data_IF_564595766037
#
_entry.id   IF_564595766037
#
_cell.length_a   1.000
_cell.length_b   1.000
_cell.length_c   1.000
_cell.angle_alpha   90.00
_cell.angle_beta   90.00
_cell.angle_gamma   90.00
#
_symmetry.space_group_name_H-M   'P 1'
#
loop_
_entity.id
_entity.type
_entity.pdbx_description
1 polymer ?
#
# COMPACT_ATOMS: atom_id res chain seq x y z
N UNK A 1 -8.13 15.32 -42.68
CA UNK A 1 -9.17 15.62 -41.79
C UNK A 1 -9.77 14.33 -40.96
N UNK A 2 -8.73 13.83 -40.46
CA UNK A 2 -8.71 12.56 -39.42
C UNK A 2 -9.28 13.12 -38.00
N UNK A 3 -10.54 12.48 -38.23
CA UNK A 3 -11.15 12.58 -36.44
C UNK A 3 -10.34 12.51 -35.54
N UNK A 4 -10.79 13.05 -34.14
CA UNK A 4 -10.01 12.78 -33.29
C UNK A 4 -10.05 11.49 -32.68
N UNK A 5 -9.38 11.23 -32.06
CA UNK A 5 -9.30 9.68 -31.03
C UNK A 5 -10.10 10.17 -29.90
N UNK A 6 -11.47 9.70 -29.64
CA UNK A 6 -12.07 9.56 -28.60
C UNK A 6 -11.44 9.00 -27.58
N UNK A 7 -10.85 10.37 -26.88
CA UNK A 7 -9.87 10.31 -25.49
C UNK A 7 -10.60 9.36 -24.23
N UNK A 8 -10.82 8.09 -24.65
CA UNK A 8 -10.85 6.81 -23.75
C UNK A 8 -10.15 6.21 -23.64
N UNK A 9 -8.55 6.17 -24.07
CA UNK A 9 -7.28 5.09 -23.51
C UNK A 9 -7.67 5.21 -22.02
N UNK A 10 -7.77 3.42 -22.09
CA UNK A 10 -8.35 2.81 -20.70
C UNK A 10 -6.59 2.74 -20.15
N UNK A 11 -7.17 3.45 -18.96
CA UNK A 11 -5.89 3.88 -18.38
C UNK A 11 -5.04 2.56 -17.57
N UNK A 12 -4.15 1.62 -18.13
CA UNK A 12 -3.86 0.44 -18.07
C UNK A 12 -3.00 0.90 -17.05
N UNK A 13 -3.32 0.21 -15.79
CA UNK A 13 -2.50 -0.05 -14.68
C UNK A 13 -1.66 -0.46 -14.48
N UNK A 14 -0.43 0.19 -13.97
CA UNK A 14 1.14 0.15 -13.59
C UNK A 14 1.00 -1.49 -12.68
N UNK A 15 0.70 -2.73 -13.08
CA UNK A 15 0.77 -3.49 -11.70
C UNK A 15 2.19 -3.86 -11.02
N UNK A 16 3.21 -3.37 -11.77
CA UNK A 16 4.39 -4.14 -11.16
C UNK A 16 5.12 -2.55 -10.30
N UNK A 17 4.48 -1.36 -10.78
CA UNK A 17 5.04 0.02 -9.87
C UNK A 17 4.30 -0.01 -9.16
N UNK A 18 2.74 -0.69 -8.84
CA UNK A 18 1.79 -0.70 -7.73
C UNK A 18 2.56 -1.68 -6.36
N UNK A 19 3.06 -2.66 -7.11
CA UNK A 19 3.94 -4.09 -6.35
C UNK A 19 4.92 -3.29 -5.66
N UNK A 20 5.84 -2.89 -6.73
CA UNK A 20 7.18 -1.86 -6.09
C UNK A 20 6.74 -0.94 -4.86
N UNK A 21 5.48 -0.48 -4.86
CA UNK A 21 5.44 0.53 -3.78
C UNK A 21 4.67 0.54 -2.49
N UNK A 22 4.03 -0.72 -2.76
CA UNK A 22 3.12 -1.72 -1.38
C UNK A 22 4.45 -2.64 -0.99
N UNK A 23 5.45 -3.21 -1.81
CA UNK A 23 6.67 -3.24 -0.67
C UNK A 23 7.37 -2.34 -0.36
N UNK A 24 7.92 -1.03 -0.64
CA UNK A 24 8.39 -0.07 -0.51
C UNK A 24 7.58 0.16 1.10
N UNK A 25 6.44 0.28 1.16
CA UNK A 25 5.28 0.80 2.22
C UNK A 25 5.34 -0.21 3.49
N UNK A 26 5.60 -1.23 2.94
CA UNK A 26 5.81 -2.72 3.89
C UNK A 26 7.36 -2.43 4.86
N UNK A 27 8.60 -2.44 3.79
CA UNK A 27 9.77 -2.39 4.22
C UNK A 27 9.62 -1.13 5.20
N UNK A 28 9.58 0.45 4.48
CA UNK A 28 9.56 1.37 5.89
C UNK A 28 8.62 1.16 7.10
N UNK A 29 7.48 0.57 6.96
CA UNK A 29 7.00 -0.17 8.04
C UNK A 29 7.17 -0.46 9.03
N UNK A 30 8.24 -1.88 8.72
CA UNK A 30 8.96 -2.93 9.52
C UNK A 30 9.78 -2.07 10.28
N UNK A 31 11.42 -1.06 8.97
CA UNK A 31 11.80 -0.21 9.66
C UNK A 31 11.67 0.82 10.75
N UNK A 32 10.22 1.31 10.49
CA UNK A 32 9.62 2.00 12.00
C UNK A 32 9.18 1.49 12.57
N UNK A 33 8.82 0.38 13.11
CA UNK A 33 8.32 -0.57 14.22
C UNK A 33 9.45 -0.96 14.59
N UNK A 34 10.90 -1.42 14.12
CA UNK A 34 12.06 -1.89 14.67
C UNK A 34 12.99 -0.90 15.70
N UNK A 35 12.27 0.39 15.32
CA UNK A 35 12.89 1.65 16.14
C UNK A 35 12.50 1.40 17.78
N UNK A 36 13.94 1.37 18.80
CA UNK A 36 13.61 1.20 20.26
C UNK A 36 13.86 2.89 20.42
N UNK A 37 12.44 2.44 20.92
CA UNK A 37 12.07 4.10 22.09
C UNK A 37 13.19 4.41 22.99
N UNK A 38 13.55 5.72 23.18
CA UNK A 38 14.61 5.87 24.16
C UNK A 38 13.99 5.77 25.35
N UNK A 39 15.14 5.26 26.63
CA UNK A 39 14.10 4.98 28.03
C UNK A 39 13.83 6.41 28.59
N UNK A 40 12.45 5.63 29.26
CA UNK A 40 12.21 7.22 30.23
C UNK A 40 12.90 7.23 31.14
N UNK A 41 13.18 8.30 31.23
CA UNK A 41 13.72 9.08 32.74
C UNK A 41 13.23 8.72 33.64
N UNK A 42 14.12 9.02 35.22
CA UNK A 42 13.67 8.44 36.41
C UNK A 42 12.74 9.44 36.50
N UNK A 43 11.90 9.63 37.58
CA UNK A 43 10.45 10.24 37.51
C UNK A 43 10.88 11.10 38.79
N UNK A 44 11.41 11.86 38.70
CA UNK A 44 11.11 13.62 40.02
C UNK A 44 11.04 14.97 38.79
N UNK A 45 10.40 15.50 38.96
CA UNK A 45 9.50 16.34 38.53
C UNK A 45 8.44 16.14 37.43
N UNK A 46 7.49 16.78 37.83
CA UNK A 46 6.00 16.85 37.06
C UNK A 46 6.21 17.11 35.61
N UNK A 47 7.03 17.79 34.81
CA UNK A 47 7.93 17.65 33.22
C UNK A 47 8.23 16.22 32.58
N UNK A 48 8.80 15.36 33.91
CA UNK A 48 9.43 13.96 33.17
C UNK A 48 8.00 13.16 33.45
N UNK A 49 6.86 13.50 33.95
CA UNK A 49 5.54 12.86 33.90
C UNK A 49 4.60 13.12 32.77
N UNK A 50 4.55 14.60 32.39
CA UNK A 50 4.54 15.15 31.09
C UNK A 50 5.27 14.40 29.77
N UNK A 51 6.38 14.45 29.97
CA UNK A 51 7.39 14.26 28.41
C UNK A 51 7.37 12.35 28.47
N UNK A 52 6.69 11.60 29.90
CA UNK A 52 6.99 10.30 29.66
C UNK A 52 5.26 10.07 29.28
N UNK A 53 4.59 10.90 29.26
CA UNK A 53 3.08 11.03 28.84
C UNK A 53 3.13 10.67 27.00
N UNK A 54 3.93 11.89 26.82
CA UNK A 54 4.03 12.31 25.38
C UNK A 54 4.90 11.12 24.46
N UNK A 55 5.77 10.62 25.15
CA UNK A 55 6.40 9.28 24.47
C UNK A 55 5.49 8.21 24.09
N UNK A 56 4.86 7.91 24.86
CA UNK A 56 3.52 6.87 24.94
C UNK A 56 2.77 6.97 24.08
N UNK A 57 2.14 8.43 23.82
CA UNK A 57 1.20 8.65 22.71
C UNK A 57 2.35 8.44 21.46
N UNK A 58 2.91 8.87 21.37
CA UNK A 58 4.21 8.70 19.92
C UNK A 58 4.00 7.25 19.52
N UNK A 59 4.44 6.28 20.59
CA UNK A 59 4.49 4.92 20.03
C UNK A 59 3.40 4.67 20.03
N UNK A 60 2.29 5.00 20.55
CA UNK A 60 0.95 4.40 20.03
C UNK A 60 0.56 4.94 18.91
N UNK A 61 0.73 6.17 18.24
CA UNK A 61 0.38 7.03 17.01
C UNK A 61 1.56 6.13 15.62
N UNK A 62 2.85 5.77 16.23
CA UNK A 62 3.74 4.76 15.42
C UNK A 62 2.82 3.41 15.05
N UNK A 63 2.75 2.92 16.08
CA UNK A 63 2.24 1.64 15.84
C UNK A 63 0.75 1.53 15.34
N UNK A 64 0.02 2.16 15.25
CA UNK A 64 -0.97 2.65 14.56
C UNK A 64 -1.05 2.76 13.38
N UNK A 65 0.05 4.10 12.83
CA UNK A 65 0.32 4.24 11.54
C UNK A 65 1.34 2.81 10.63
N UNK A 66 1.62 1.84 11.52
CA UNK A 66 2.27 0.74 10.91
C UNK A 66 1.54 -0.22 10.58
N UNK A 67 0.57 -0.51 11.59
CA UNK A 67 -0.34 -1.64 11.14
C UNK A 67 -1.62 -1.25 9.73
N UNK A 68 -1.69 0.33 9.67
CA UNK A 68 -2.63 0.93 9.06
C UNK A 68 -1.73 0.57 7.26
N UNK A 69 -0.43 1.23 7.35
CA UNK A 69 0.31 1.01 6.21
C UNK A 69 0.66 -0.35 5.88
N UNK A 70 1.19 -1.32 6.85
CA UNK A 70 0.63 -2.66 6.19
C UNK A 70 -0.47 -3.23 5.79
N UNK A 71 -1.32 -2.75 6.11
CA UNK A 71 -2.82 -3.55 5.88
C UNK A 71 -3.18 -3.14 4.27
N UNK A 72 -2.81 -1.67 4.06
CA UNK A 72 -2.99 -0.95 2.88
C UNK A 72 -2.41 -1.47 2.10
N UNK A 73 -0.46 -1.88 1.81
CA UNK A 73 0.53 -2.56 1.00
C UNK A 73 -0.44 -4.07 0.61
N UNK A 74 -1.12 -4.71 1.47
CA UNK A 74 -1.46 -6.01 1.67
C UNK A 74 -2.78 -6.19 0.37
N UNK A 75 -3.49 -5.06 0.86
CA UNK A 75 -4.88 -4.76 0.31
C UNK A 75 -4.03 -4.28 -1.34
N UNK A 76 -3.34 -3.30 -1.32
CA UNK A 76 -2.88 -3.15 -3.07
C UNK A 76 -2.15 -4.04 -3.82
N UNK A 77 -1.81 -5.28 -2.72
CA UNK A 77 -0.99 -6.22 -3.21
C UNK A 77 -2.03 -7.67 -4.19
N UNK A 78 -2.59 -7.65 -3.33
CA UNK A 78 -3.67 -8.75 -3.46
C UNK A 78 -4.45 -7.90 -4.56
N UNK A 79 -4.97 -7.08 -4.47
CA UNK A 79 -5.93 -6.24 -5.79
C UNK A 79 -4.90 -6.17 -7.05
N UNK A 80 -3.77 -6.04 -6.84
CA UNK A 80 -3.05 -5.96 -7.88
C UNK A 80 -2.77 -7.33 -8.73
N UNK A 81 -2.79 -8.60 -8.12
CA UNK A 81 -2.78 -9.77 -8.08
C UNK A 81 -4.06 -10.03 -8.62
N UNK A 82 -5.27 -9.62 -8.41
CA UNK A 82 -6.62 -10.01 -8.65
C UNK A 82 -6.66 -9.35 -10.36
N UNK A 83 -6.20 -8.08 -10.23
CA UNK A 83 -6.37 -7.13 -11.56
C UNK A 83 -5.91 -8.11 -12.80
N UNK A 84 -4.28 -8.29 -12.44
CA UNK A 84 -3.63 -9.35 -13.56
C UNK A 84 -4.63 -10.55 -14.02
N UNK A 85 -4.74 -11.60 -12.95
CA UNK A 85 -5.62 -12.49 -13.36
C UNK A 85 -6.85 -12.38 -13.97
N UNK A 86 -7.78 -11.27 -13.69
CA UNK A 86 -8.69 -10.95 -14.90
C UNK A 86 -8.32 -10.52 -15.78
N UNK A 87 -7.34 -9.66 -16.13
CA UNK A 87 -6.76 -9.30 -17.57
C UNK A 87 -6.57 -10.64 -18.60
N UNK A 88 -5.96 -11.66 -17.63
CA UNK A 88 -5.53 -12.90 -18.51
C UNK A 88 -6.45 -13.64 -18.66
N UNK A 89 -7.48 -13.77 -17.95
CA UNK A 89 -9.05 -14.25 -17.69
C UNK A 89 -9.61 -13.73 -19.13
N UNK A 90 -9.72 -12.50 -18.95
CA UNK A 90 -10.59 -11.84 -20.58
C UNK A 90 -9.63 -11.58 -21.78
N UNK A 91 -8.52 -12.06 -21.03
CA UNK A 91 -7.74 -12.00 -22.99
C UNK A 91 -8.13 -13.74 -23.53
N UNK A 92 -8.06 -14.63 -22.70
CA UNK A 92 -8.44 -15.93 -22.92
C UNK A 92 -10.20 -15.88 -23.61
N UNK A 93 -10.78 -15.24 -23.05
CA UNK A 93 -12.60 -15.39 -23.31
C UNK A 93 -12.60 -14.72 -24.96
N UNK A 94 -11.80 -13.67 -24.77
CA UNK A 94 -11.71 -12.44 -26.23
C UNK A 94 -11.25 -13.60 -27.11
N UNK A 95 -10.04 -14.41 -26.82
CA UNK A 95 -9.58 -15.11 -27.44
C UNK A 95 -10.46 -16.38 -28.13
N UNK A 96 -11.16 -17.29 -27.32
CA UNK A 96 -12.26 -18.01 -27.48
C UNK A 96 -13.53 -17.63 -28.44
N UNK A 97 -13.87 -16.25 -28.57
CA UNK A 97 -14.76 -15.47 -29.17
C UNK A 97 -14.24 -15.62 -30.64
N UNK A 98 -13.47 -15.24 -30.83
CA UNK A 98 -12.53 -15.12 -32.41
C UNK A 98 -13.00 -16.24 -33.46
N UNK A 99 -12.72 -17.90 -33.08
CA UNK A 99 -12.88 -18.66 -33.60
C UNK A 99 -14.77 -19.28 -33.79
N UNK A 100 -15.62 -17.80 -33.73
CA UNK A 100 -17.07 -18.22 -33.74
C UNK A 100 -17.76 -17.17 -34.61
N UNK A 101 -16.99 -16.50 -35.67
CA UNK A 101 -17.36 -15.14 -36.57
C UNK A 101 -16.55 -15.51 -37.45
N UNK A 102 -16.31 -16.67 -37.92
CA UNK A 102 -16.50 -17.47 -39.29
C UNK A 102 -17.75 -18.08 -39.69
#
# INVERSE_FOLDING_TARGET
MTLPDDGTGSAAVDVQQLQATASRWSQRSAELAALTPPAAGEPFQPITAAVGSVHVAVELAAAALTTRTQSTALAVMTGARRYGANEETAAAEMAAMRPRLV
#
